data_IF_926355155383
#
_entry.id   IF_926355155383
#
_cell.length_a   1.000
_cell.length_b   1.000
_cell.length_c   1.000
_cell.angle_alpha   90.00
_cell.angle_beta   90.00
_cell.angle_gamma   90.00
#
_symmetry.space_group_name_H-M   'P 1'
#
loop_
_entity.id
_entity.type
_entity.pdbx_description
1 polymer ?
#
# COMPACT_ATOMS: atom_id res chain seq x y z
N UNK A 1 5.05 32.85 9.46
CA UNK A 1 4.36 32.20 8.57
C UNK A 1 4.44 31.13 7.35
N UNK A 2 3.69 30.15 8.33
CA UNK A 2 2.05 30.28 8.27
C UNK A 2 1.49 29.54 9.87
N UNK A 3 1.53 29.99 10.65
CA UNK A 3 0.43 28.91 11.66
C UNK A 3 -0.66 29.91 11.10
N UNK A 4 -1.76 29.15 11.30
CA UNK A 4 -3.01 29.56 11.16
C UNK A 4 -4.08 27.73 11.55
N UNK A 5 -4.12 27.87 12.36
CA UNK A 5 -5.35 27.21 13.60
C UNK A 5 -6.45 26.59 12.16
N UNK A 6 -6.40 25.18 12.49
CA UNK A 6 -7.31 24.58 11.62
C UNK A 6 -7.80 23.25 12.74
N UNK A 7 -8.51 23.21 13.11
CA UNK A 7 -8.83 22.12 14.35
C UNK A 7 -8.58 20.67 14.11
N UNK A 8 -7.96 20.07 14.74
CA UNK A 8 -7.48 19.21 15.14
C UNK A 8 -8.18 17.76 14.79
N UNK A 9 -8.05 17.14 13.42
CA UNK A 9 -8.54 15.80 12.86
C UNK A 9 -8.18 15.39 11.35
N UNK A 10 -7.56 15.98 10.96
CA UNK A 10 -6.91 16.10 9.97
C UNK A 10 -5.80 14.55 9.90
N UNK A 11 -6.25 13.27 10.46
CA UNK A 11 -5.48 12.07 10.66
C UNK A 11 -4.64 12.50 8.94
N UNK A 12 -4.11 12.47 8.73
CA UNK A 12 -3.27 12.13 7.35
C UNK A 12 -3.43 10.94 7.07
N UNK A 13 -4.10 10.70 6.13
CA UNK A 13 -4.73 9.66 5.88
C UNK A 13 -3.71 8.86 4.49
N UNK A 14 -2.73 8.27 5.05
CA UNK A 14 -1.56 7.50 3.98
C UNK A 14 -2.00 5.95 4.01
N UNK A 15 -2.23 6.03 2.61
CA UNK A 15 -2.71 4.61 2.43
C UNK A 15 -1.39 4.13 1.25
N UNK A 16 -1.63 2.34 1.30
CA UNK A 16 -0.67 1.60 0.92
C UNK A 16 -1.42 1.24 -0.32
N UNK A 17 -0.72 0.94 -1.72
CA UNK A 17 -0.87 0.25 -2.78
C UNK A 17 -0.98 -1.17 -2.27
N UNK A 18 -1.29 -2.14 -2.00
CA UNK A 18 -1.21 -3.53 -2.16
C UNK A 18 -1.42 -4.80 -2.85
N UNK A 19 -0.51 -5.82 -2.99
CA UNK A 19 -0.63 -6.41 -4.08
C UNK A 19 -0.79 -7.43 -2.92
N UNK A 20 -1.76 -8.54 -3.06
CA UNK A 20 -1.99 -9.85 -2.24
C UNK A 20 -1.44 -11.09 -3.04
N UNK A 21 0.09 -12.01 -2.15
CA UNK A 21 0.13 -12.79 -2.94
C UNK A 21 -0.99 -14.12 -2.75
N UNK A 22 -2.08 -13.90 -2.04
CA UNK A 22 -2.31 -15.37 -1.24
C UNK A 22 -3.84 -15.26 -2.20
N UNK A 23 -3.61 -14.84 -3.36
CA UNK A 23 -4.77 -14.80 -4.28
C UNK A 23 -4.79 -16.18 -5.37
N UNK A 24 -6.06 -17.25 -4.65
CA UNK A 24 -5.66 -18.20 -5.31
C UNK A 24 -6.72 -18.79 -6.63
N UNK A 25 -7.66 -17.29 -6.82
CA UNK A 25 -8.17 -17.42 -8.05
C UNK A 25 -7.58 -17.38 -9.52
N UNK A 26 -8.34 -17.71 -10.92
CA UNK A 26 -7.94 -18.03 -11.79
C UNK A 26 -6.91 -16.72 -12.43
N UNK A 27 -6.09 -16.98 -13.23
CA UNK A 27 -5.03 -15.93 -13.40
C UNK A 27 -5.49 -15.06 -14.72
N UNK A 28 -5.35 -13.95 -14.09
CA UNK A 28 -5.64 -12.57 -15.32
C UNK A 28 -6.83 -12.14 -15.17
N UNK A 29 -7.55 -12.71 -14.30
CA UNK A 29 -9.12 -12.59 -13.82
C UNK A 29 -8.93 -11.32 -12.77
N UNK A 30 -9.02 -9.53 -13.74
CA UNK A 30 -8.65 -8.49 -13.23
C UNK A 30 -10.15 -7.82 -12.23
N UNK A 31 -11.03 -8.17 -13.16
CA UNK A 31 -12.29 -7.87 -12.27
C UNK A 31 -12.10 -8.50 -10.69
N UNK A 32 -11.56 -9.82 -10.41
CA UNK A 32 -12.24 -10.10 -9.16
C UNK A 32 -10.93 -9.80 -8.53
N UNK A 33 -9.66 -9.25 -9.00
CA UNK A 33 -8.46 -8.70 -8.58
C UNK A 33 -8.87 -7.54 -7.99
N UNK A 34 -9.14 -6.68 -8.73
CA UNK A 34 -9.60 -5.36 -8.36
C UNK A 34 -10.98 -5.23 -7.26
N UNK A 35 -11.90 -5.92 -7.69
CA UNK A 35 -13.31 -5.52 -6.85
C UNK A 35 -13.22 -6.32 -5.62
N UNK A 36 -12.81 -7.58 -5.46
CA UNK A 36 -12.12 -8.42 -3.90
C UNK A 36 -11.11 -7.54 -3.20
N UNK A 37 -10.17 -6.60 -3.61
CA UNK A 37 -9.58 -6.49 -2.93
C UNK A 37 -7.96 -6.98 -2.93
N UNK A 38 -8.13 -8.27 -3.79
CA UNK A 38 -6.16 -8.76 -4.00
C UNK A 38 -5.28 -7.37 -4.30
N UNK A 39 -5.91 -6.44 -5.54
CA UNK A 39 -5.12 -5.54 -5.59
C UNK A 39 -5.79 -4.36 -5.40
N UNK A 40 -5.15 -3.59 -4.48
CA UNK A 40 -6.02 -2.09 -4.06
C UNK A 40 -4.84 -1.35 -2.78
N UNK A 41 -5.73 -0.01 -2.51
CA UNK A 41 -5.55 0.71 -1.78
C UNK A 41 -5.98 0.48 -0.60
N UNK A 42 -5.18 0.51 0.78
CA UNK A 42 -5.25 -0.16 1.91
C UNK A 42 -5.18 1.14 2.89
N UNK A 43 -5.75 0.76 3.78
CA UNK A 43 -5.59 1.86 5.18
C UNK A 43 -4.76 1.77 5.75
N UNK A 44 -4.19 2.65 7.13
CA UNK A 44 -2.79 2.24 7.86
C UNK A 44 -3.47 1.23 8.84
N UNK A 45 -4.67 1.07 9.30
CA UNK A 45 -4.92 -0.68 10.24
C UNK A 45 -5.16 -1.59 9.36
N UNK A 46 -4.52 -1.92 8.01
CA UNK A 46 -4.31 -3.08 7.27
C UNK A 46 -2.61 -3.83 8.06
N UNK A 47 -1.66 -2.97 8.50
CA UNK A 47 -0.19 -3.35 9.25
C UNK A 47 -1.30 -3.99 10.53
N UNK A 48 -0.21 -4.94 11.17
CA UNK A 48 -0.68 -5.06 12.43
C UNK A 48 0.24 -4.56 13.47
N UNK A 49 -0.40 -3.40 14.21
CA UNK A 49 0.39 -2.62 15.16
C UNK A 49 1.31 -2.97 16.35
N UNK A 50 1.43 -4.35 16.62
CA UNK A 50 2.13 -5.19 17.53
C UNK A 50 2.74 -5.96 16.82
N UNK A 51 3.42 -5.81 15.57
CA UNK A 51 4.77 -6.81 14.77
C UNK A 51 5.40 -5.67 13.97
N UNK A 52 6.83 -6.70 13.73
CA UNK A 52 7.40 -5.95 12.88
C UNK A 52 7.43 -5.94 12.08
N UNK A 53 7.73 -5.06 10.67
CA UNK A 53 7.62 -5.76 9.27
C UNK A 53 9.36 -5.02 8.98
N UNK A 54 9.57 -6.16 7.63
CA UNK A 54 10.83 -5.40 6.98
C UNK A 54 10.65 -5.32 5.64
N UNK A 55 10.35 -3.78 5.30
CA UNK A 55 10.40 -3.70 3.80
C UNK A 55 11.32 -3.88 2.96
N UNK A 56 11.27 -5.00 1.91
CA UNK A 56 12.37 -5.01 1.08
C UNK A 56 12.28 -4.16 -0.37
N UNK A 57 13.32 -3.26 -0.20
CA UNK A 57 13.47 -2.08 -1.36
C UNK A 57 14.63 -2.78 -2.34
N UNK A 58 13.88 -3.15 -3.07
CA UNK A 58 15.24 -3.32 -4.27
C UNK A 58 15.93 -2.17 -4.44
N UNK A 59 17.20 -2.46 -5.18
CA UNK A 59 17.69 -0.94 -5.17
C UNK A 59 17.59 -1.25 -6.60
N UNK A 60 18.13 0.66 -6.59
CA UNK A 60 17.57 1.15 -7.75
C UNK A 60 18.09 0.52 -9.26
N UNK A 61 17.51 0.68 -10.20
CA UNK A 61 17.40 -0.54 -11.55
C UNK A 61 18.53 0.24 -12.20
N UNK A 62 19.67 -0.24 -12.37
CA UNK A 62 20.94 0.44 -12.97
C UNK A 62 20.46 0.46 -14.46
N UNK A 63 20.38 1.63 -15.41
CA UNK A 63 19.83 1.64 -16.73
C UNK A 63 20.26 1.34 -17.26
N UNK A 64 21.80 0.54 -17.02
CA UNK A 64 23.08 -0.10 -18.29
C UNK A 64 23.31 -0.98 -17.95
N UNK A 65 22.24 -1.98 -16.89
CA UNK A 65 22.76 -3.62 -17.60
C UNK A 65 21.64 -4.15 -18.77
N UNK A 66 22.42 -4.36 -19.96
CA UNK A 66 21.61 -5.09 -21.18
C UNK A 66 21.98 -6.55 -20.32
#
# INVERSE_FOLDING_TARGET
LCESTLNNTESSSYRYLILDPHYTGPLGNIKIITEKGWCGWKLQSFWKSNVHYNLCLLPPIRSNRV
#
